data_IF_050456543267
#
_entry.id   IF_050456543267
#
_cell.length_a   1.000
_cell.length_b   1.000
_cell.length_c   1.000
_cell.angle_alpha   90.00
_cell.angle_beta   90.00
_cell.angle_gamma   90.00
#
_symmetry.space_group_name_H-M   'P 1'
#
loop_
_entity.id
_entity.type
_entity.pdbx_description
1 polymer ?
#
# COMPACT_ATOMS: atom_id res chain seq x y z
N UNK A 1 -39.84 -14.41 -9.46
CA UNK A 1 -38.75 -13.94 -8.86
C UNK A 1 -39.08 -12.28 -8.39
N UNK A 2 -38.92 -11.74 -7.28
CA UNK A 2 -39.07 -10.48 -7.28
C UNK A 2 -38.05 -9.56 -7.98
N UNK A 3 -38.45 -7.91 -8.05
CA UNK A 3 -37.40 -6.87 -8.50
C UNK A 3 -36.43 -6.69 -7.48
N UNK A 4 -35.30 -6.93 -7.83
CA UNK A 4 -33.87 -6.65 -7.19
C UNK A 4 -33.64 -5.44 -6.66
N UNK A 5 -33.50 -4.85 -5.81
CA UNK A 5 -33.05 -3.43 -5.15
C UNK A 5 -31.79 -3.11 -6.28
N UNK A 6 -31.29 -1.73 -6.25
CA UNK A 6 -30.43 -1.38 -6.08
C UNK A 6 -28.97 -1.99 -6.01
N UNK A 7 -29.13 -1.80 -4.57
CA UNK A 7 -28.07 -2.63 -3.61
C UNK A 7 -27.94 -4.08 -3.82
N UNK A 8 -29.11 -4.80 -3.93
CA UNK A 8 -28.94 -6.28 -4.54
C UNK A 8 -27.79 -6.43 -5.75
N UNK A 9 -28.18 -5.55 -7.06
CA UNK A 9 -27.60 -5.44 -8.27
C UNK A 9 -25.83 -4.75 -8.40
N UNK A 10 -26.09 -4.17 -6.92
CA UNK A 10 -24.65 -3.72 -6.92
C UNK A 10 -23.31 -4.69 -6.19
N UNK A 11 -24.15 -5.69 -5.43
CA UNK A 11 -23.80 -6.41 -5.14
C UNK A 11 -23.47 -7.59 -5.87
N UNK A 12 -24.38 -8.56 -6.50
CA UNK A 12 -24.36 -9.33 -7.74
C UNK A 12 -23.35 -8.78 -8.77
N UNK A 13 -23.02 -7.69 -9.61
CA UNK A 13 -22.42 -7.01 -10.31
C UNK A 13 -20.90 -7.46 -9.56
N UNK A 14 -20.74 -6.77 -8.93
CA UNK A 14 -19.48 -6.71 -7.87
C UNK A 14 -18.99 -7.94 -7.61
N UNK A 15 -19.88 -9.06 -6.92
CA UNK A 15 -19.58 -10.64 -6.81
C UNK A 15 -19.22 -11.53 -8.04
N UNK A 16 -20.12 -11.11 -9.69
CA UNK A 16 -19.46 -11.58 -10.41
C UNK A 16 -17.79 -11.34 -10.69
N UNK A 17 -17.34 -9.92 -10.62
CA UNK A 17 -16.45 -9.36 -10.53
C UNK A 17 -15.35 -10.00 -9.31
N UNK A 18 -15.53 -10.41 -8.22
CA UNK A 18 -14.99 -11.39 -7.49
C UNK A 18 -13.69 -11.96 -8.19
N UNK A 19 -12.48 -12.33 -7.23
CA UNK A 19 -11.35 -13.40 -7.40
C UNK A 19 -10.69 -13.23 -6.59
N UNK A 20 -11.40 -13.48 -5.56
CA UNK A 20 -10.52 -13.25 -4.13
C UNK A 20 -10.39 -15.08 -4.14
N UNK A 21 -8.94 -14.75 -3.31
CA UNK A 21 -7.82 -15.78 -3.15
C UNK A 21 -7.07 -16.15 -4.41
N UNK A 22 -7.16 -15.25 -5.78
CA UNK A 22 -5.97 -15.35 -6.63
C UNK A 22 -5.03 -14.14 -5.99
N UNK A 23 -3.93 -14.42 -6.82
CA UNK A 23 -2.64 -13.58 -6.53
C UNK A 23 -3.23 -12.38 -7.43
N UNK A 24 -3.19 -11.29 -7.42
CA UNK A 24 -2.90 -10.17 -8.17
C UNK A 24 -1.82 -9.98 -8.47
N UNK A 25 -0.43 -10.38 -8.10
CA UNK A 25 0.85 -10.28 -8.59
C UNK A 25 0.51 -11.03 -9.47
N UNK A 26 0.21 -12.56 -9.58
CA UNK A 26 0.46 -13.36 -10.48
C UNK A 26 -0.72 -12.63 -11.92
N UNK A 27 -1.96 -12.35 -11.67
CA UNK A 27 -2.69 -12.00 -12.75
C UNK A 27 -1.94 -10.74 -13.51
N UNK A 28 -1.68 -9.95 -12.92
CA UNK A 28 -0.43 -8.86 -13.48
C UNK A 28 0.26 -9.46 -14.12
N UNK A 29 1.39 -10.59 -13.79
CA UNK A 29 2.27 -10.90 -14.33
C UNK A 29 2.16 -11.64 -15.72
N UNK A 30 0.84 -12.42 -15.93
CA UNK A 30 -0.04 -13.23 -16.81
C UNK A 30 -0.62 -12.26 -17.81
N UNK A 31 -1.15 -11.09 -16.95
CA UNK A 31 -1.60 -9.77 -18.22
C UNK A 31 -0.08 -9.47 -18.91
N UNK A 32 0.67 -9.04 -18.27
CA UNK A 32 2.05 -8.76 -18.89
C UNK A 32 2.61 -9.58 -19.94
N UNK A 33 2.28 -10.86 -19.48
CA UNK A 33 3.13 -11.90 -20.75
C UNK A 33 1.78 -12.00 -21.93
N UNK A 34 0.86 -12.08 -21.62
CA UNK A 34 0.32 -12.06 -23.14
C UNK A 34 0.33 -10.85 -23.91
N UNK A 35 0.43 -9.35 -23.32
CA UNK A 35 0.93 -8.27 -23.94
C UNK A 35 2.36 -8.71 -24.72
N UNK A 36 3.15 -9.21 -23.92
CA UNK A 36 4.43 -9.56 -24.44
C UNK A 36 4.66 -10.78 -25.94
N UNK A 37 3.52 -11.48 -25.91
CA UNK A 37 3.22 -12.42 -26.21
C UNK A 37 2.48 -11.52 -28.24
N UNK A 38 1.90 -10.81 -27.84
CA UNK A 38 1.34 -9.86 -28.93
C UNK A 38 2.34 -8.85 -29.42
N UNK A 39 3.30 -8.99 -28.76
CA UNK A 39 4.48 -7.99 -29.19
C UNK A 39 3.97 -6.72 -28.72
N UNK A 40 3.14 -6.40 -27.97
CA UNK A 40 3.03 -5.18 -27.19
C UNK A 40 3.89 -5.14 -25.83
N UNK A 41 3.92 -3.72 -25.42
CA UNK A 41 4.28 -3.29 -24.09
C UNK A 41 2.89 -2.87 -23.02
N UNK A 42 2.37 -3.67 -21.77
CA UNK A 42 1.28 -3.64 -21.13
C UNK A 42 1.46 -1.67 -20.24
N UNK A 43 0.40 -0.92 -21.34
CA UNK A 43 0.83 0.70 -20.64
C UNK A 43 1.13 0.78 -19.64
N UNK A 44 1.77 2.31 -19.05
CA UNK A 44 1.38 2.16 -17.40
C UNK A 44 0.23 2.08 -17.07
N UNK A 45 -0.70 1.77 -16.01
CA UNK A 45 -2.08 1.86 -15.50
C UNK A 45 -2.92 1.11 -15.99
N UNK A 46 -2.80 0.00 -16.55
CA UNK A 46 -3.83 -0.68 -16.87
C UNK A 46 -4.18 -1.50 -16.04
N UNK A 47 -5.55 -1.74 -15.59
CA UNK A 47 -5.96 -2.69 -14.65
C UNK A 47 -6.21 -3.74 -14.62
N UNK A 48 -5.24 -4.52 -13.82
CA UNK A 48 -5.54 -6.07 -13.40
C UNK A 48 -7.60 -6.27 -13.26
N UNK A 49 -8.22 -7.34 -14.32
CA UNK A 49 -9.44 -7.62 -14.37
C UNK A 49 -9.49 -8.16 -12.08
N UNK A 50 -10.55 -8.04 -12.56
CA UNK A 50 -11.54 -8.80 -10.93
C UNK A 50 -10.93 -7.59 -10.04
N UNK A 51 -11.37 -8.47 -8.57
CA UNK A 51 -11.64 -7.51 -7.48
C UNK A 51 -10.81 -8.72 -7.10
N UNK A 52 -9.05 -8.70 -6.00
CA UNK A 52 -8.72 -9.94 -5.45
C UNK A 52 -8.30 -9.64 -4.35
N UNK A 53 -9.23 -8.49 -3.66
CA UNK A 53 -9.19 -8.69 -1.83
C UNK A 53 -10.36 -8.21 -1.58
N UNK A 54 -11.05 -9.22 -0.01
CA UNK A 54 -12.21 -8.79 0.29
C UNK A 54 -12.30 -7.49 0.95
N UNK A 55 -11.41 -6.92 1.45
CA UNK A 55 -11.27 -5.45 1.58
C UNK A 55 -11.35 -4.61 0.38
N UNK A 56 -10.71 -4.59 -0.53
CA UNK A 56 -11.16 -3.77 -1.78
C UNK A 56 -12.66 -3.60 -2.19
N UNK A 57 -13.00 -5.49 -2.16
CA UNK A 57 -14.57 -5.68 -2.91
C UNK A 57 -14.93 -4.87 -1.14
N UNK A 58 -15.22 -5.06 -0.08
CA UNK A 58 -16.48 -4.21 1.11
C UNK A 58 -15.92 -2.81 0.79
N UNK A 59 -14.90 -1.89 0.57
CA UNK A 59 -15.07 -0.82 0.00
C UNK A 59 -15.60 -0.02 -0.76
N UNK A 60 -15.49 -1.04 -2.23
CA UNK A 60 -15.87 -0.97 -3.37
C UNK A 60 -17.46 -0.72 -3.27
N UNK A 61 -17.59 -2.30 -2.75
CA UNK A 61 -19.59 -2.22 -2.33
C UNK A 61 -20.17 -0.95 -1.74
N UNK A 62 -19.38 -0.84 -0.47
CA UNK A 62 -19.59 0.55 0.34
C UNK A 62 -19.75 1.94 -0.52
N UNK A 63 -18.75 2.19 -1.15
CA UNK A 63 -18.75 3.37 -2.27
C UNK A 63 -19.66 2.91 -3.02
N UNK A 64 -20.49 2.23 -4.03
CA UNK A 64 -21.13 2.10 -4.83
C UNK A 64 -22.59 1.74 -4.32
N UNK A 65 -22.92 1.02 -2.76
CA UNK A 65 -23.71 1.43 -2.18
C UNK A 65 -24.57 3.16 -1.75
N UNK A 66 -23.09 4.11 -1.13
CA UNK A 66 -23.58 5.25 -0.98
C UNK A 66 -23.94 5.72 -1.98
N UNK A 67 -23.15 5.58 -3.52
CA UNK A 67 -24.11 6.31 -4.97
C UNK A 67 -25.41 5.85 -5.03
N UNK A 68 -25.71 4.50 -4.77
CA UNK A 68 -27.06 4.35 -5.23
C UNK A 68 -28.26 4.97 -4.10
N UNK A 69 -27.95 5.16 -2.85
CA UNK A 69 -28.41 6.18 -1.71
C UNK A 69 -28.68 7.48 -2.15
N UNK A 70 -27.52 8.01 -2.44
CA UNK A 70 -27.54 8.94 -2.87
C UNK A 70 -28.47 9.58 -4.20
N UNK A 71 -28.52 8.79 -5.58
CA UNK A 71 -29.33 8.56 -6.47
C UNK A 71 -30.77 8.68 -5.94
N UNK A 72 -31.28 7.47 -5.05
CA UNK A 72 -32.46 7.65 -4.50
C UNK A 72 -33.11 8.84 -3.55
N UNK A 73 -32.21 9.86 -2.95
CA UNK A 73 -32.42 10.54 -1.84
C UNK A 73 -32.41 11.81 -2.79
N UNK A 74 -31.35 12.01 -3.89
CA UNK A 74 -31.16 13.14 -4.52
C UNK A 74 -32.09 13.62 -5.70
N UNK A 75 -31.98 12.39 -6.55
CA UNK A 75 -32.63 12.50 -7.69
C UNK A 75 -34.25 11.64 -7.92
N UNK A 76 -34.35 10.95 -6.66
CA UNK A 76 -35.78 10.13 -6.58
C UNK A 76 -35.76 9.04 -7.03
N UNK A 77 -34.84 8.60 -7.49
CA UNK A 77 -34.54 7.16 -8.50
C UNK A 77 -35.26 6.08 -7.81
N UNK A 78 -36.49 5.88 -8.18
CA UNK A 78 -36.70 4.18 -7.43
C UNK A 78 -35.37 3.47 -7.05
N UNK A 79 -35.45 2.68 -6.21
CA UNK A 79 -34.82 1.43 -5.50
C UNK A 79 -35.08 0.35 -6.28
N UNK A 80 -35.84 0.18 -6.96
CA UNK A 80 -36.10 -1.18 -8.12
C UNK A 80 -35.05 -0.42 -9.24
N UNK A 81 -34.99 0.89 -10.03
CA UNK A 81 -34.41 1.39 -10.90
C UNK A 81 -33.05 0.04 -11.57
N UNK A 82 -32.80 0.02 -12.99
CA UNK A 82 -31.72 -0.26 -13.28
C UNK A 82 -30.55 -0.18 -13.03
N UNK A 83 -29.18 -1.08 -12.55
CA UNK A 83 -28.17 0.16 -12.35
C UNK A 83 -27.90 0.77 -13.38
N UNK A 84 -28.19 0.15 -14.79
CA UNK A 84 -27.26 1.28 -16.10
C UNK A 84 -28.22 2.73 -16.14
N UNK A 85 -28.94 2.71 -15.51
CA UNK A 85 -30.46 3.83 -15.52
C UNK A 85 -29.47 4.85 -14.81
N UNK A 86 -29.04 4.82 -13.74
CA UNK A 86 -28.27 5.07 -12.40
C UNK A 86 -27.18 6.18 -12.86
N UNK A 87 -26.33 5.30 -13.53
CA UNK A 87 -24.83 5.59 -14.88
C UNK A 87 -24.42 6.99 -14.84
N UNK A 88 -26.03 7.65 -15.49
CA UNK A 88 -25.80 9.20 -15.97
C UNK A 88 -25.45 9.97 -14.98
N UNK A 89 -25.65 9.75 -13.26
CA UNK A 89 -25.72 10.52 -12.16
C UNK A 89 -24.31 10.17 -11.82
N UNK A 90 -23.71 9.34 -12.22
CA UNK A 90 -22.07 9.07 -11.55
C UNK A 90 -21.09 10.17 -11.48
N UNK A 91 -20.76 11.02 -12.59
CA UNK A 91 -19.94 12.33 -12.71
C UNK A 91 -20.81 13.73 -11.54
N UNK A 92 -22.20 13.73 -11.64
CA UNK A 92 -22.56 14.55 -10.67
C UNK A 92 -22.20 14.19 -9.34
N UNK A 93 -22.81 12.68 -9.11
CA UNK A 93 -22.33 12.91 -7.71
C UNK A 93 -21.02 13.07 -7.68
N UNK A 94 -19.91 12.42 -8.29
CA UNK A 94 -18.68 12.84 -8.02
C UNK A 94 -18.27 14.07 -7.84
N UNK A 95 -18.71 14.82 -8.30
CA UNK A 95 -19.14 16.57 -8.17
C UNK A 95 -19.72 17.15 -6.94
N UNK A 96 -20.48 16.60 -6.22
CA UNK A 96 -21.29 16.89 -5.43
C UNK A 96 -20.57 16.50 -3.90
N UNK A 97 -19.76 15.63 -4.21
CA UNK A 97 -18.64 15.07 -3.02
C UNK A 97 -17.87 15.75 -2.98
N UNK A 98 -17.20 16.07 -4.18
CA UNK A 98 -16.51 16.91 -4.12
C UNK A 98 -16.46 18.29 -3.53
N UNK A 99 -18.04 18.93 -3.62
CA UNK A 99 -18.24 19.96 -3.34
C UNK A 99 -18.75 19.87 -1.86
N UNK A 100 -19.05 18.39 -1.11
CA UNK A 100 -18.88 18.17 0.38
C UNK A 100 -17.39 18.29 1.07
N UNK A 101 -16.51 18.86 0.16
CA UNK A 101 -15.23 18.72 0.64
C UNK A 101 -14.45 17.90 1.06
N UNK A 102 -15.03 16.33 0.63
CA UNK A 102 -14.45 15.10 0.63
C UNK A 102 -12.98 15.14 -0.08
N UNK A 103 -11.91 14.47 0.68
CA UNK A 103 -10.88 14.40 0.27
C UNK A 103 -10.51 13.97 -1.15
N UNK A 104 -9.49 14.20 -2.28
CA UNK A 104 -9.29 13.79 -3.29
C UNK A 104 -8.69 12.22 -3.25
N UNK A 105 -8.12 12.00 -2.40
CA UNK A 105 -7.74 10.93 -2.01
C UNK A 105 -9.50 10.24 -2.04
N UNK A 106 -10.59 10.17 -1.16
CA UNK A 106 -11.81 9.14 -0.87
C UNK A 106 -12.41 9.39 -2.18
N UNK A 107 -12.53 10.46 -3.24
CA UNK A 107 -13.08 11.12 -4.39
C UNK A 107 -12.76 10.19 -5.58
N UNK A 108 -11.26 9.86 -5.67
CA UNK A 108 -10.33 8.75 -6.45
C UNK A 108 -10.65 7.50 -6.32
N UNK A 109 -11.22 6.99 -5.19
CA UNK A 109 -11.42 6.05 -4.64
C UNK A 109 -13.06 5.23 -5.00
N UNK A 110 -13.99 6.47 -4.46
CA UNK A 110 -14.99 6.28 -5.50
C UNK A 110 -15.47 6.16 -6.96
N UNK A 111 -14.81 7.23 -7.66
CA UNK A 111 -14.58 7.27 -8.94
C UNK A 111 -14.18 5.70 -9.70
N UNK A 112 -12.85 5.12 -8.73
CA UNK A 112 -12.54 3.66 -8.90
C UNK A 112 -13.61 2.40 -8.96
N UNK A 113 -13.92 2.51 -7.48
CA UNK A 113 -15.51 1.78 -7.14
C UNK A 113 -16.24 1.59 -8.51
N UNK A 114 -16.90 2.64 -9.27
CA UNK A 114 -18.12 3.00 -10.34
C UNK A 114 -17.21 2.67 -11.11
N UNK A 115 -15.99 2.76 -11.41
CA UNK A 115 -15.58 2.53 -12.87
C UNK A 115 -15.64 0.84 -12.89
N UNK A 116 -15.31 0.55 -11.62
CA UNK A 116 -14.93 -1.08 -12.00
C UNK A 116 -16.81 -1.79 -11.88
N UNK A 117 -17.57 -1.43 -10.95
CA UNK A 117 -19.02 -1.32 -11.07
C UNK A 117 -19.59 -1.57 -12.60
N UNK A 118 -19.22 -0.07 -13.33
CA UNK A 118 -19.20 -0.36 -14.59
C UNK A 118 -19.03 -1.15 -15.68
N UNK A 119 -17.65 -1.41 -15.50
CA UNK A 119 -16.80 -1.75 -16.64
C UNK A 119 -16.59 -0.66 -16.85
N UNK A 120 -15.73 0.23 -16.82
CA UNK A 120 -15.25 1.52 -17.81
C UNK A 120 -15.19 2.80 -17.22
N UNK A 121 -14.17 3.52 -17.57
CA UNK A 121 -13.87 4.89 -16.75
C UNK A 121 -14.76 5.94 -16.87
N UNK A 122 -15.16 6.27 -15.32
CA UNK A 122 -15.61 7.31 -15.35
C UNK A 122 -15.17 8.55 -15.63
N UNK A 123 -15.46 9.48 -16.32
CA UNK A 123 -14.87 10.93 -17.01
C UNK A 123 -15.32 11.66 -15.50
N UNK A 124 -14.58 12.09 -14.74
CA UNK A 124 -14.56 13.01 -14.02
C UNK A 124 -13.63 13.47 -13.46
N UNK A 125 -13.26 15.10 -13.98
CA UNK A 125 -11.99 15.74 -13.36
C UNK A 125 -12.30 16.20 -12.26
N UNK A 126 -11.73 15.69 -11.17
CA UNK A 126 -11.42 16.52 -9.76
C UNK A 126 -10.69 18.19 -9.63
N UNK A 127 -10.87 19.43 -9.24
CA UNK A 127 -10.60 20.89 -9.37
C UNK A 127 -9.49 20.27 -8.71
N UNK A 128 -9.19 19.94 -7.38
CA UNK A 128 -8.18 19.16 -6.65
C UNK A 128 -6.75 18.52 -6.95
N UNK A 129 -5.47 19.03 -7.23
CA UNK A 129 -4.78 18.35 -7.30
C UNK A 129 -4.24 17.28 -6.51
N UNK A 130 -3.34 16.45 -6.29
CA UNK A 130 -2.75 15.74 -5.39
C UNK A 130 -1.01 16.60 -5.25
N UNK A 131 -1.34 16.79 -3.79
CA UNK A 131 -0.11 17.58 -3.42
C UNK A 131 0.29 16.95 -2.60
N UNK A 132 2.26 16.84 -2.64
CA UNK A 132 2.75 15.71 -1.18
C UNK A 132 2.56 16.50 -0.20
N UNK A 133 2.35 18.03 -0.22
CA UNK A 133 2.22 18.51 1.36
C UNK A 133 1.56 17.94 2.39
N UNK A 134 0.44 17.09 1.78
CA UNK A 134 -0.62 16.70 2.38
C UNK A 134 -0.71 15.08 2.55
N UNK A 135 0.90 14.85 2.50
CA UNK A 135 0.81 13.26 3.05
C UNK A 135 1.08 13.94 4.69
N UNK A 136 0.37 13.26 5.66
CA UNK A 136 0.57 13.92 6.95
C UNK A 136 0.39 12.98 8.03
N UNK A 137 0.54 11.89 7.47
CA UNK A 137 0.10 10.45 7.89
C UNK A 137 1.34 10.34 9.23
N UNK A 138 0.97 9.83 10.33
CA UNK A 138 1.86 10.07 11.46
C UNK A 138 3.56 10.44 11.22
N UNK A 139 2.49 11.96 10.74
CA UNK A 139 4.01 12.86 11.19
C UNK A 139 3.39 13.52 12.43
N UNK A 140 2.61 13.12 13.16
CA UNK A 140 2.68 13.94 14.96
C UNK A 140 1.32 12.80 15.60
N UNK A 141 1.27 13.11 16.78
CA UNK A 141 0.89 12.45 17.52
C UNK A 141 -0.99 12.03 17.23
N UNK A 142 -1.69 11.15 17.27
CA UNK A 142 -2.78 10.91 16.29
C UNK A 142 -3.26 10.44 18.26
N UNK A 143 -4.50 10.91 18.24
CA UNK A 143 -5.49 10.32 18.92
C UNK A 143 -5.64 8.56 19.59
N UNK A 144 -5.32 7.69 19.15
CA UNK A 144 -5.38 6.65 19.16
C UNK A 144 -3.64 6.22 19.80
N UNK A 145 -2.91 6.96 19.46
CA UNK A 145 -1.42 6.39 19.95
C UNK A 145 -1.34 6.76 21.48
N UNK A 146 -2.68 7.40 22.70
CA UNK A 146 -2.64 7.51 23.74
C UNK A 146 -2.95 6.55 24.44
N UNK A 147 -3.84 5.73 23.70
CA UNK A 147 -3.62 4.02 24.01
C UNK A 147 -2.79 2.63 23.88
N UNK A 148 -1.92 3.68 23.49
CA UNK A 148 -0.16 2.52 23.62
C UNK A 148 0.95 2.82 24.03
N UNK A 149 0.74 1.55 24.83
CA UNK A 149 2.63 2.13 25.69
C UNK A 149 3.38 1.63 25.10
N UNK A 150 4.72 2.52 24.47
CA UNK A 150 6.00 1.84 23.92
C UNK A 150 6.59 0.61 24.45
N UNK A 151 7.02 1.31 25.95
CA UNK A 151 7.96 0.56 27.17
C UNK A 151 6.64 -0.92 27.07
N UNK A 152 5.79 -1.13 27.00
CA UNK A 152 5.11 -2.24 27.69
C UNK A 152 4.82 -3.11 25.95
N UNK A 153 5.28 -2.77 25.18
CA UNK A 153 5.27 -3.21 24.25
C UNK A 153 6.89 -3.17 23.42
N UNK A 154 7.65 -2.91 23.91
CA UNK A 154 9.44 -2.86 23.28
C UNK A 154 9.42 -3.99 22.24
N UNK A 155 9.41 -4.71 22.47
CA UNK A 155 9.42 -6.21 21.72
C UNK A 155 8.55 -5.79 20.14
N UNK A 156 7.56 -5.44 20.11
CA UNK A 156 6.92 -5.00 19.16
C UNK A 156 7.43 -3.90 18.51
N UNK A 157 7.67 -2.66 19.07
CA UNK A 157 8.57 -1.79 18.52
C UNK A 157 9.37 -1.91 18.15
N UNK A 158 10.43 -2.40 18.77
CA UNK A 158 11.81 -2.75 18.29
C UNK A 158 11.74 -3.62 16.86
N UNK A 159 10.83 -4.69 16.52
CA UNK A 159 10.69 -5.68 15.38
C UNK A 159 9.99 -4.31 14.31
N UNK A 160 9.29 -3.68 14.61
CA UNK A 160 8.46 -2.54 13.67
C UNK A 160 9.91 -2.05 13.42
N UNK A 161 10.62 -1.24 13.96
CA UNK A 161 11.34 0.04 14.18
C UNK A 161 12.70 -0.86 13.25
N UNK A 162 13.06 -1.91 12.99
CA UNK A 162 13.93 -3.11 13.19
C UNK A 162 13.88 -3.79 11.40
N UNK A 163 12.24 -3.84 11.23
CA UNK A 163 12.12 -4.21 10.32
C UNK A 163 11.54 -3.68 9.31
N UNK A 164 10.73 -2.79 9.67
CA UNK A 164 9.78 -1.61 8.67
C UNK A 164 8.82 -2.77 7.92
N UNK A 165 8.34 -3.43 8.71
CA UNK A 165 7.24 -4.30 7.85
C UNK A 165 5.55 -3.44 8.03
N UNK A 166 5.01 -4.10 7.43
CA UNK A 166 3.42 -3.49 7.39
C UNK A 166 2.50 -4.23 8.72
N UNK A 167 1.64 -3.50 9.31
CA UNK A 167 0.79 -4.23 10.24
C UNK A 167 0.52 -5.59 10.19
N UNK A 168 0.21 -5.87 9.11
CA UNK A 168 -0.91 -7.58 8.42
C UNK A 168 0.91 -8.00 8.01
N UNK A 169 2.01 -7.81 7.80
CA UNK A 169 3.03 -8.73 7.57
C UNK A 169 3.75 -8.68 8.73
N UNK A 170 3.89 -7.74 9.72
CA UNK A 170 4.11 -8.22 11.28
C UNK A 170 3.51 -9.08 11.59
N UNK A 171 2.19 -8.92 11.80
CA UNK A 171 1.22 -10.22 12.46
C UNK A 171 1.28 -11.37 11.61
N UNK A 172 2.25 -11.49 10.56
CA UNK A 172 2.62 -13.03 10.38
C UNK A 172 3.51 -13.54 10.37
N UNK A 173 4.74 -12.72 11.31
CA UNK A 173 6.24 -12.92 11.33
C UNK A 173 6.43 -14.01 12.50
N UNK A 174 7.01 -15.39 12.25
CA UNK A 174 7.67 -15.97 12.64
C UNK A 174 9.17 -16.35 12.66
N UNK A 175 9.80 -16.93 14.25
CA UNK A 175 11.33 -16.70 14.06
C UNK A 175 11.75 -17.34 12.58
N UNK A 176 11.27 -18.48 11.99
CA UNK A 176 11.30 -18.77 10.57
C UNK A 176 11.42 -18.05 9.46
N UNK A 177 10.73 -16.87 9.60
CA UNK A 177 11.06 -15.53 8.68
C UNK A 177 12.01 -14.76 9.13
N UNK A 178 13.12 -15.15 9.69
CA UNK A 178 14.07 -14.38 9.69
C UNK A 178 15.11 -15.14 9.30
N UNK A 179 16.48 -14.80 8.88
CA UNK A 179 17.87 -15.24 8.60
C UNK A 179 19.06 -14.65 8.48
N UNK A 180 20.14 -15.10 8.49
CA UNK A 180 21.40 -14.06 8.81
C UNK A 180 22.55 -14.83 7.23
N UNK A 181 23.14 -13.49 6.99
CA UNK A 181 23.78 -14.11 5.96
C UNK A 181 25.31 -14.63 6.48
N UNK A 182 26.48 -14.59 5.94
CA UNK A 182 27.76 -15.89 6.44
C UNK A 182 28.24 -14.46 7.49
N UNK A 183 27.62 -13.38 7.17
CA UNK A 183 28.54 -12.40 7.91
C UNK A 183 27.58 -11.59 9.19
N UNK A 184 26.69 -12.72 9.38
CA UNK A 184 25.83 -12.54 10.73
C UNK A 184 25.45 -11.10 10.28
N UNK A 185 24.61 -11.03 9.45
CA UNK A 185 23.66 -9.66 8.89
C UNK A 185 22.12 -9.98 8.55
N UNK A 186 21.37 -9.37 9.31
CA UNK A 186 20.16 -10.55 9.78
C UNK A 186 18.82 -9.85 8.70
N UNK A 187 18.44 -10.59 8.43
CA UNK A 187 17.22 -10.47 7.48
C UNK A 187 15.82 -10.73 7.55
N UNK A 188 14.65 -10.21 6.84
CA UNK A 188 13.43 -10.58 7.08
C UNK A 188 12.89 -10.83 6.11
N UNK A 189 12.30 -11.98 5.62
CA UNK A 189 11.64 -12.55 4.61
C UNK A 189 10.02 -11.93 4.53
N UNK A 190 9.23 -11.02 3.99
CA UNK A 190 7.57 -10.79 4.41
C UNK A 190 7.01 -11.69 3.05
N UNK A 191 6.10 -12.61 3.05
CA UNK A 191 5.51 -13.77 2.04
C UNK A 191 3.88 -13.18 2.12
N UNK A 192 3.72 -12.74 1.09
CA UNK A 192 2.46 -12.11 0.38
C UNK A 192 2.14 -11.13 0.79
N UNK A 193 3.03 -10.51 0.72
CA UNK A 193 2.85 -8.97 1.50
C UNK A 193 1.63 -8.30 0.19
N UNK A 194 1.77 -6.47 0.77
CA UNK A 194 1.01 -6.07 -0.68
C UNK A 194 0.60 -6.10 -1.50
N UNK A 195 -0.56 -6.82 -2.61
CA UNK A 195 -0.20 -6.82 -3.72
C UNK A 195 0.03 -8.37 -3.93
N UNK A 196 0.38 -9.56 -3.20
CA UNK A 196 0.69 -10.55 -3.34
C UNK A 196 2.15 -10.92 -3.73
N UNK A 197 2.91 -9.58 -2.73
CA UNK A 197 4.44 -9.65 -3.18
C UNK A 197 5.18 -10.28 -1.95
N UNK A 198 6.47 -11.22 -2.40
CA UNK A 198 7.22 -11.19 -1.13
C UNK A 198 8.38 -10.33 -1.89
N UNK A 199 9.42 -9.68 -0.07
CA UNK A 199 10.20 -8.83 -0.26
C UNK A 199 11.03 -9.67 1.21
N UNK A 200 12.25 -9.06 0.69
CA UNK A 200 13.39 -9.47 1.68
C UNK A 200 13.50 -7.72 2.33
N UNK A 201 13.42 -7.77 3.67
CA UNK A 201 14.27 -6.46 4.17
C UNK A 201 15.17 -6.83 5.17
N UNK A 202 16.53 -5.62 5.10
CA UNK A 202 17.43 -5.91 6.26
C UNK A 202 16.90 -5.58 7.67
N UNK A 203 17.40 -6.44 8.69
CA UNK A 203 17.02 -6.08 10.27
C UNK A 203 18.25 -4.98 10.51
N UNK A 204 18.15 -3.86 10.95
CA UNK A 204 18.44 -2.65 11.22
C UNK A 204 19.52 -3.15 12.40
N UNK A 205 20.98 -2.94 11.96
CA UNK A 205 21.76 -3.50 13.45
C UNK A 205 21.45 -2.77 14.94
N UNK A 206 21.21 -2.41 14.77
CA UNK A 206 20.58 -1.42 16.34
C UNK A 206 19.76 -2.57 17.47
N UNK A 207 18.32 -3.13 16.43
CA UNK A 207 17.58 -3.80 17.24
C UNK A 207 17.45 -5.16 16.76
N UNK A 208 18.89 -5.67 16.23
CA UNK A 208 19.16 -7.16 15.69
C UNK A 208 18.99 -7.83 16.90
N UNK A 209 19.44 -7.46 18.39
CA UNK A 209 20.18 -8.18 19.52
C UNK A 209 18.17 -8.17 20.05
N UNK A 210 17.87 -7.53 20.38
CA UNK A 210 16.29 -7.62 20.67
C UNK A 210 15.15 -8.48 19.91
N UNK A 211 15.81 -8.50 18.12
CA UNK A 211 14.69 -9.05 17.58
C UNK A 211 15.39 -10.78 17.64
N UNK A 212 16.31 -10.91 17.82
CA UNK A 212 17.03 -12.31 18.12
C UNK A 212 16.54 -12.88 19.51
N UNK A 213 16.70 -11.85 20.69
CA UNK A 213 15.86 -12.03 21.75
C UNK A 213 14.52 -12.56 21.73
N UNK A 214 13.87 -11.73 21.20
CA UNK A 214 12.41 -12.10 21.04
C UNK A 214 11.91 -13.64 20.26
N UNK A 215 12.76 -14.06 18.44
CA UNK A 215 12.36 -14.77 18.22
C UNK A 215 13.01 -16.18 18.60
N UNK A 216 13.88 -15.97 19.92
CA UNK A 216 14.41 -17.54 20.68
C UNK A 216 13.35 -17.57 21.51
N UNK A 217 12.19 -16.58 21.82
CA UNK A 217 10.89 -16.90 22.93
C UNK A 217 9.99 -17.89 22.20
N UNK A 218 9.85 -18.13 21.06
CA UNK A 218 9.24 -18.84 20.26
C UNK A 218 9.23 -19.70 19.63
N UNK A 219 8.13 -20.82 19.16
CA UNK A 219 8.49 -21.60 18.42
C UNK A 219 9.03 -21.27 16.83
N UNK A 220 9.69 -22.19 16.03
CA UNK A 220 10.19 -21.84 14.34
C UNK A 220 8.63 -21.42 13.48
N UNK A 221 7.41 -21.74 13.71
CA UNK A 221 6.30 -21.73 13.40
C UNK A 221 5.32 -21.29 13.55
N UNK A 222 5.96 -20.54 15.07
CA UNK A 222 5.04 -19.61 15.38
C UNK A 222 4.59 -18.38 15.57
N UNK A 223 3.68 -17.79 15.18
CA UNK A 223 3.66 -16.16 15.24
C UNK A 223 4.45 -15.61 16.54
N UNK A 224 5.34 -14.38 16.16
CA UNK A 224 6.11 -13.51 17.27
C UNK A 224 4.72 -12.71 18.31
N UNK A 225 3.57 -12.50 17.40
CA UNK A 225 2.36 -11.77 18.09
C UNK A 225 1.09 -12.08 17.71
N UNK A 226 -0.01 -12.09 18.31
CA UNK A 226 -1.10 -13.01 18.32
C UNK A 226 -1.75 -12.03 17.60
N UNK A 227 -1.62 -10.87 18.13
CA UNK A 227 -1.98 -9.54 17.69
C UNK A 227 -1.74 -8.13 18.07
N UNK A 228 -1.55 -7.63 16.57
CA UNK A 228 -0.90 -5.86 16.63
C UNK A 228 -2.27 -4.87 17.18
N UNK A 229 -1.75 -4.54 18.69
CA UNK A 229 -2.61 -3.15 18.70
C UNK A 229 -2.86 -2.21 18.16
N UNK A 230 -3.94 -1.80 17.60
CA UNK A 230 -4.61 -1.07 16.46
C UNK A 230 -3.95 0.84 16.77
N UNK A 231 -3.79 0.77 18.35
CA UNK A 231 -3.02 1.93 18.89
C UNK A 231 -1.66 2.21 18.43
N UNK A 232 -0.69 0.58 17.91
CA UNK A 232 0.64 1.00 17.49
C UNK A 232 0.70 1.51 16.57
N UNK A 233 1.47 2.66 15.94
CA UNK A 233 2.01 3.56 14.89
C UNK A 233 2.57 3.02 14.18
N UNK A 234 2.82 1.58 13.84
CA UNK A 234 3.09 1.20 12.39
C UNK A 234 4.07 1.63 11.82
N UNK A 235 2.33 2.35 11.32
CA UNK A 235 3.41 3.54 10.02
C UNK A 235 4.54 4.41 10.34
N UNK A 236 4.42 5.05 11.57
CA UNK A 236 5.67 5.82 12.22
C UNK A 236 6.83 5.32 12.81
N UNK A 237 6.81 3.92 12.59
CA UNK A 237 8.03 2.94 12.98
C UNK A 237 8.36 2.88 11.95
N UNK A 238 7.49 2.26 10.78
CA UNK A 238 7.90 1.94 9.40
C UNK A 238 8.46 3.10 9.02
N UNK A 239 8.52 4.33 9.05
CA UNK A 239 8.99 5.78 8.73
C UNK A 239 10.13 5.86 8.96
N UNK A 240 10.28 5.46 10.45
CA UNK A 240 11.57 5.82 11.59
C UNK A 240 12.58 4.43 10.70
N UNK A 241 12.53 3.25 10.37
CA UNK A 241 12.91 2.16 9.78
C UNK A 241 13.63 2.96 8.44
N UNK A 242 12.96 3.21 7.84
CA UNK A 242 13.50 3.90 6.35
C UNK A 242 14.24 4.79 6.46
N UNK A 243 14.22 6.12 7.36
CA UNK A 243 15.55 6.87 7.89
C UNK A 243 16.13 6.67 8.27
N UNK A 244 16.42 5.72 9.07
CA UNK A 244 17.74 4.87 9.68
C UNK A 244 18.31 3.98 8.93
N UNK A 245 17.48 2.98 8.39
CA UNK A 245 18.00 2.63 6.85
C UNK A 245 18.46 3.56 6.05
N UNK A 246 18.28 3.98 5.17
CA UNK A 246 18.90 5.58 4.48
C UNK A 246 20.18 5.88 5.38
N UNK A 247 20.27 6.48 6.37
CA UNK A 247 21.48 6.88 7.19
C UNK A 247 22.66 5.88 7.01
N UNK A 248 22.06 4.10 7.32
CA UNK A 248 22.73 3.42 7.53
C UNK A 248 23.71 3.05 6.05
N UNK A 249 22.63 3.38 5.23
CA UNK A 249 23.77 2.58 3.48
C UNK A 249 24.51 4.07 3.23
N UNK A 250 23.94 5.14 3.64
CA UNK A 250 25.30 6.67 3.48
C UNK A 250 26.40 6.56 4.15
N UNK A 251 26.23 5.94 5.72
CA UNK A 251 27.07 5.78 6.37
C UNK A 251 28.10 4.76 6.31
N UNK A 252 27.68 3.84 5.87
CA UNK A 252 28.90 2.25 5.71
C UNK A 252 28.43 1.46 4.62
N UNK A 253 29.21 1.74 3.42
CA UNK A 253 29.60 1.18 2.15
C UNK A 253 29.42 -0.32 2.30
N UNK A 254 29.97 -0.95 2.88
CA UNK A 254 30.03 -2.24 3.08
C UNK A 254 28.27 -2.93 3.26
N UNK A 255 27.54 -1.91 4.36
CA UNK A 255 26.13 -2.59 4.50
C UNK A 255 25.64 -2.42 3.49
N UNK A 256 25.50 -1.24 2.53
CA UNK A 256 24.90 -0.90 1.08
C UNK A 256 25.15 -2.01 0.18
N UNK A 257 26.30 -2.44 0.55
CA UNK A 257 26.95 -3.49 -0.81
C UNK A 257 26.26 -4.52 -0.75
N UNK A 258 25.70 -5.34 0.71
CA UNK A 258 25.33 -6.52 1.56
C UNK A 258 23.72 -6.17 0.82
N UNK A 259 22.85 -4.89 1.56
CA UNK A 259 21.40 -4.74 0.82
C UNK A 259 21.28 -4.76 0.01
N UNK A 260 22.40 -4.00 -1.20
CA UNK A 260 21.92 -4.11 -2.37
C UNK A 260 22.41 -5.17 -2.95
N UNK A 261 22.67 -6.50 -2.30
CA UNK A 261 23.04 -7.66 -3.21
C UNK A 261 21.64 -8.57 -2.97
N UNK A 262 20.81 -8.16 -2.32
CA UNK A 262 19.36 -8.72 -2.34
C UNK A 262 18.64 -8.16 -3.00
N UNK A 263 18.63 -7.09 -4.02
CA UNK A 263 17.50 -6.74 -5.06
C UNK A 263 18.50 -6.58 -6.19
N UNK A 264 17.26 -7.05 -7.16
CA UNK A 264 17.62 -6.55 -8.95
C UNK A 264 18.27 -5.43 -9.16
N UNK A 265 19.19 -5.20 -10.00
CA UNK A 265 20.03 -3.58 -10.19
C UNK A 265 18.53 -2.57 -10.40
N UNK A 266 19.08 -1.52 -10.15
CA UNK A 266 18.04 -0.27 -10.16
C UNK A 266 18.33 -0.39 -12.00
N UNK A 267 16.85 -0.09 -11.98
CA UNK A 267 16.67 0.20 -13.45
C UNK A 267 15.44 1.40 -13.87
N UNK A 268 16.19 2.38 -13.82
CA UNK A 268 15.46 3.56 -14.45
C UNK A 268 15.36 4.14 -15.91
N UNK A 269 15.05 3.33 -17.07
CA UNK A 269 14.86 3.98 -17.99
C UNK A 269 14.36 5.66 -18.14
N UNK A 270 15.73 6.10 -18.66
CA UNK A 270 15.65 7.99 -18.90
C UNK A 270 16.09 8.88 -17.93
N UNK A 271 16.56 8.49 -16.97
CA UNK A 271 17.12 9.39 -16.00
C UNK A 271 18.15 9.12 -15.92
N UNK A 272 19.18 10.37 -16.50
CA UNK A 272 20.31 10.92 -16.03
C UNK A 272 20.70 10.98 -14.89
N UNK A 273 21.56 10.57 -14.07
CA UNK A 273 22.31 11.09 -13.16
C UNK A 273 22.00 10.46 -12.02
N UNK A 274 23.00 10.41 -10.67
CA UNK A 274 23.11 9.79 -9.75
C UNK A 274 22.21 10.26 -8.59
N UNK A 275 21.38 11.17 -8.13
CA UNK A 275 20.91 11.69 -7.50
C UNK A 275 19.45 11.93 -7.70
N UNK A 276 18.34 11.71 -7.07
CA UNK A 276 17.51 12.33 -6.75
C UNK A 276 17.08 13.47 -6.19
N UNK A 277 16.24 14.22 -6.59
CA UNK A 277 16.05 16.14 -6.19
C UNK A 277 14.51 16.22 -6.26
N UNK A 278 14.29 16.20 -4.83
CA UNK A 278 12.80 16.76 -4.69
C UNK A 278 12.86 18.24 -4.47
N UNK A 279 12.40 19.21 -5.79
CA UNK A 279 11.96 20.53 -5.36
C UNK A 279 11.12 20.88 -5.08
N UNK A 280 11.17 20.41 -3.81
CA UNK A 280 9.53 20.76 -2.87
C UNK A 280 10.59 21.97 -2.09
N UNK A 281 9.81 23.37 -2.20
CA UNK A 281 10.42 24.20 -1.34
C UNK A 281 10.72 24.10 0.21
N UNK A 282 9.55 23.59 0.50
CA UNK A 282 9.43 23.56 2.32
C UNK A 282 9.69 22.40 2.90
N UNK A 283 9.64 21.31 1.93
CA UNK A 283 10.73 19.93 2.42
C UNK A 283 11.70 19.50 1.06
N UNK A 284 12.79 20.13 0.83
CA UNK A 284 14.11 19.99 -0.03
C UNK A 284 14.36 18.27 0.11
N UNK A 285 14.76 17.80 -0.53
CA UNK A 285 15.50 16.25 -0.04
C UNK A 285 16.31 16.41 -1.88
N UNK A 286 17.77 15.95 -1.31
CA UNK A 286 18.78 15.44 -2.47
C UNK A 286 19.54 14.43 -1.41
N UNK A 287 19.60 13.08 -2.61
CA UNK A 287 20.00 11.83 -1.83
C UNK A 287 20.48 11.02 -3.28
N UNK A 288 21.41 9.86 -2.93
CA UNK A 288 22.01 9.02 -4.00
C UNK A 288 20.29 7.86 -4.76
N UNK A 289 20.73 7.88 -5.74
CA UNK A 289 18.99 7.14 -5.97
C UNK A 289 19.53 5.28 -5.68
N UNK A 290 20.68 5.28 -5.75
CA UNK A 290 20.98 3.96 -4.86
C UNK A 290 20.65 3.06 -3.69
N UNK A 291 20.98 4.58 -2.55
CA UNK A 291 20.16 4.68 -1.09
C UNK A 291 19.02 4.50 -0.94
N UNK A 292 18.74 5.41 -1.79
CA UNK A 292 16.83 5.35 -1.98
C UNK A 292 16.22 4.15 -2.62
N UNK A 293 16.70 3.63 -3.32
CA UNK A 293 16.45 2.39 -3.94
C UNK A 293 16.80 1.09 -3.39
N UNK A 294 17.48 0.88 -2.33
CA UNK A 294 17.82 -0.13 -0.86
C UNK A 294 16.62 0.17 -0.42
N UNK A 295 16.25 1.07 0.58
CA UNK A 295 15.04 1.61 0.99
C UNK A 295 13.98 1.56 0.26
N UNK A 296 13.48 1.64 -0.87
CA UNK A 296 12.38 1.54 -1.80
C UNK A 296 11.79 -0.17 -1.66
N UNK A 297 13.23 -0.71 -2.21
CA UNK A 297 12.92 -2.20 -2.22
C UNK A 297 12.39 -3.08 -0.85
N UNK A 298 13.33 -2.45 0.01
CA UNK A 298 13.52 -2.45 1.72
C UNK A 298 11.85 -2.83 1.68
N UNK A 299 11.55 -1.12 1.63
CA UNK A 299 9.80 -1.21 1.90
C UNK A 299 8.55 -1.70 0.81
N UNK A 300 9.08 -2.53 0.08
CA UNK A 300 8.52 -3.32 -0.86
C UNK A 300 7.78 -1.99 -2.21
N UNK A 301 8.58 -1.10 -2.34
CA UNK A 301 8.34 0.23 -3.23
C UNK A 301 8.56 -0.33 -4.37
N UNK A 302 8.73 0.27 -5.75
CA UNK A 302 9.20 0.17 -6.81
C UNK A 302 9.57 1.64 -7.47
N UNK A 303 9.31 2.46 -6.54
CA UNK A 303 9.19 3.94 -6.71
C UNK A 303 9.97 4.78 -5.57
N UNK A 304 11.31 5.47 -6.31
CA UNK A 304 11.33 6.33 -5.57
C UNK A 304 10.92 7.62 -4.87
N UNK A 305 10.39 8.26 -5.42
CA UNK A 305 9.27 9.12 -5.20
C UNK A 305 8.40 8.52 -4.23
N UNK A 306 7.91 7.38 -4.37
CA UNK A 306 6.51 6.95 -3.02
C UNK A 306 7.65 7.04 -1.69
N UNK A 307 8.92 6.16 -1.80
CA UNK A 307 9.90 6.46 -0.53
C UNK A 307 10.31 7.60 -0.11
N UNK A 308 10.59 8.57 -0.79
CA UNK A 308 11.07 9.53 -0.33
C UNK A 308 9.89 10.97 0.25
N UNK A 309 8.86 11.00 -0.72
CA UNK A 309 8.04 12.36 0.08
C UNK A 309 6.82 10.88 1.12
N UNK A 310 6.89 9.71 1.49
CA UNK A 310 6.22 9.41 2.48
C UNK A 310 7.09 9.14 3.65
N UNK A 311 8.02 8.49 3.12
CA UNK A 311 9.33 8.25 4.54
C UNK A 311 10.52 9.10 5.01
N UNK A 312 11.12 9.41 4.05
CA UNK A 312 12.23 10.23 4.20
C UNK A 312 12.32 11.77 4.55
N UNK A 313 11.53 12.42 4.01
CA UNK A 313 10.92 13.95 4.18
C UNK A 313 10.00 14.02 5.07
#
# INVERSE_FOLDING_TARGET
MGRKTLNNQIQHTLTQKARIGESRHKAKEELKQSYAEKGEKMAFGVAVDGIHSIKTYDVYKEHCERFASWCIQEKGVNKYTKLEDIKQYATEYLKDREAQGKSLYTLKAERAALGKLYGEQIECKFENKRSYKDVTRSRGEAKRDAHFSEEKNASLVALCKGTGGRREDIGKLTPSSFFVDKNNNMFVRFEQSKGGRDRVSPVLPKYQEAIKELISTKAPAELLFDKIHNGCDVHGYRREYAQELYKTVCDNKELKAVYASQYAPRSEKNIKGEYYIAHDKERPFKGLRDNIYIVSEALGHNRLDVSVNHYLK
#
